data_IF_281961427507
#
_entry.id   IF_281961427507
#
_cell.length_a   1.000
_cell.length_b   1.000
_cell.length_c   1.000
_cell.angle_alpha   90.00
_cell.angle_beta   90.00
_cell.angle_gamma   90.00
#
_symmetry.space_group_name_H-M   'P 1'
#
loop_
_entity.id
_entity.type
_entity.pdbx_description
1 polymer ?
#
# COMPACT_ATOMS: atom_id res chain seq x y z
N UNK A 1 7.36 -13.12 -13.12
CA UNK A 1 6.20 -11.95 -12.96
C UNK A 1 6.58 -11.23 -14.22
N UNK A 2 8.19 -10.99 -14.08
CA UNK A 2 8.30 -10.01 -15.06
C UNK A 2 8.20 -10.72 -16.42
N UNK A 3 7.93 -11.38 -16.91
CA UNK A 3 7.92 -12.70 -18.02
C UNK A 3 6.60 -12.97 -18.77
N UNK A 4 5.54 -11.98 -17.70
CA UNK A 4 4.14 -11.99 -17.91
C UNK A 4 3.66 -10.61 -18.47
N UNK A 5 4.79 -9.59 -18.48
CA UNK A 5 4.29 -8.55 -18.37
C UNK A 5 3.48 -7.50 -17.50
N UNK A 6 3.54 -8.24 -16.78
CA UNK A 6 2.27 -7.50 -15.11
C UNK A 6 3.00 -6.70 -14.12
N UNK A 7 4.14 -6.41 -13.99
CA UNK A 7 4.58 -6.41 -13.18
C UNK A 7 4.29 -4.75 -12.18
N UNK A 8 4.05 -3.86 -13.20
CA UNK A 8 3.67 -3.11 -12.52
C UNK A 8 2.39 -2.59 -11.65
N UNK A 9 1.20 -3.77 -12.42
CA UNK A 9 -0.04 -3.87 -11.81
C UNK A 9 0.30 -4.62 -9.94
N UNK A 10 1.14 -5.70 -10.11
CA UNK A 10 1.68 -6.30 -8.85
C UNK A 10 2.28 -5.05 -7.85
N UNK A 11 3.35 -4.45 -8.06
CA UNK A 11 3.74 -3.08 -8.16
C UNK A 11 3.02 -2.28 -7.22
N UNK A 12 2.13 -1.90 -7.79
CA UNK A 12 1.21 -1.05 -7.27
C UNK A 12 0.29 -1.79 -6.18
N UNK A 13 0.10 -2.81 -6.44
CA UNK A 13 -0.61 -3.59 -5.45
C UNK A 13 -0.26 -3.73 -3.94
N UNK A 14 0.73 -4.02 -4.02
CA UNK A 14 2.04 -4.04 -3.02
C UNK A 14 1.93 -2.20 -2.16
N UNK A 15 2.02 -1.52 -2.83
CA UNK A 15 2.12 -0.13 -2.89
C UNK A 15 0.47 0.71 -1.98
N UNK A 16 -0.63 -0.32 -2.75
CA UNK A 16 -1.81 0.18 -2.02
C UNK A 16 -2.03 -0.76 -0.68
N UNK A 17 -1.62 -1.78 -1.02
CA UNK A 17 -1.69 -2.59 0.21
C UNK A 17 -1.05 -2.15 1.38
N UNK A 18 0.29 -1.60 1.48
CA UNK A 18 0.90 -0.59 2.56
C UNK A 18 -0.11 0.31 2.77
N UNK A 19 -0.35 1.71 1.73
CA UNK A 19 -1.43 2.68 1.88
C UNK A 19 -2.77 2.37 3.10
N UNK A 20 -3.66 1.38 2.66
CA UNK A 20 -4.72 0.86 3.65
C UNK A 20 -4.29 0.02 4.30
N UNK A 21 -3.00 -0.63 4.41
CA UNK A 21 -2.53 -1.18 5.73
C UNK A 21 -2.92 -3.17 5.73
N UNK A 22 -3.22 -3.37 4.44
CA UNK A 22 -3.85 -4.61 4.41
C UNK A 22 -2.77 -6.08 4.87
N UNK A 23 -2.85 -5.98 5.88
CA UNK A 23 -2.20 -7.16 6.88
C UNK A 23 -2.36 -8.38 5.83
N UNK A 24 -3.10 -8.91 5.30
CA UNK A 24 -3.20 -10.40 4.75
C UNK A 24 -3.26 -10.57 2.73
N UNK A 25 -2.48 -9.90 2.51
CA UNK A 25 -2.06 -9.95 1.05
C UNK A 25 -0.83 -11.58 0.87
N UNK A 26 -1.99 -12.10 0.33
CA UNK A 26 -0.49 -13.57 0.32
C UNK A 26 -0.90 -14.29 -1.40
N UNK A 27 -0.72 -14.74 -1.69
CA UNK A 27 -0.53 -15.76 -3.44
C UNK A 27 -1.98 -15.88 -3.54
N UNK A 28 -2.94 -16.50 -2.89
CA UNK A 28 -4.32 -16.56 -3.18
C UNK A 28 -5.85 -15.44 -3.17
N UNK A 29 -4.55 -13.76 -2.32
CA UNK A 29 -5.58 -12.96 -2.74
C UNK A 29 -5.27 -12.24 -3.75
N UNK A 30 -4.94 -12.91 -4.71
CA UNK A 30 -4.56 -12.00 -6.10
C UNK A 30 -4.26 -13.25 -7.29
N UNK A 31 -4.67 -12.35 -8.24
CA UNK A 31 -4.59 -13.67 -9.48
C UNK A 31 -4.46 -12.86 -11.08
N UNK A 32 -5.13 -13.40 -12.10
CA UNK A 32 -4.96 -13.28 -13.63
C UNK A 32 -6.32 -13.52 -13.99
N UNK A 33 -6.62 -12.94 -14.94
CA UNK A 33 -7.39 -13.18 -16.06
C UNK A 33 -7.41 -13.93 -17.09
N UNK A 34 -7.82 -15.01 -17.37
CA UNK A 34 -6.92 -15.89 -18.67
C UNK A 34 -8.32 -16.30 -18.96
N UNK A 35 -7.68 -16.03 -20.86
CA UNK A 35 -8.81 -16.41 -21.82
C UNK A 35 -8.98 -17.84 -21.72
N UNK A 36 -9.99 -18.45 -22.11
CA UNK A 36 -10.60 -20.13 -21.97
C UNK A 36 -9.93 -20.77 -22.94
N UNK A 37 -9.94 -20.28 -24.21
CA UNK A 37 -9.90 -20.49 -25.42
C UNK A 37 -8.35 -21.00 -25.63
N UNK A 38 -7.34 -19.88 -25.61
CA UNK A 38 -6.09 -19.60 -25.55
C UNK A 38 -5.41 -19.73 -25.00
N UNK A 39 -5.42 -19.80 -23.26
CA UNK A 39 -4.88 -20.03 -21.81
C UNK A 39 -3.96 -19.21 -21.95
N UNK A 40 -3.92 -17.59 -22.31
CA UNK A 40 -3.31 -16.22 -22.58
C UNK A 40 -3.70 -15.97 -21.40
N UNK A 41 -2.91 -14.94 -20.49
CA UNK A 41 -3.08 -13.94 -19.80
C UNK A 41 -3.56 -12.78 -20.35
N UNK A 42 -4.63 -12.34 -20.17
CA UNK A 42 -5.40 -11.06 -20.77
C UNK A 42 -4.91 -9.65 -19.68
N UNK A 43 -4.93 -9.89 -18.15
CA UNK A 43 -5.16 -8.80 -17.47
C UNK A 43 -4.41 -9.84 -15.97
N UNK A 44 -4.00 -8.16 -14.67
CA UNK A 44 -4.17 -8.64 -13.57
C UNK A 44 -5.98 -9.10 -13.04
N UNK A 45 -6.17 -9.52 -12.61
CA UNK A 45 -7.88 -9.70 -12.22
C UNK A 45 -7.97 -8.53 -10.99
N UNK A 46 -9.27 -8.06 -10.81
CA UNK A 46 -9.55 -6.76 -9.94
C UNK A 46 -9.04 -7.06 -8.51
N UNK A 47 -8.43 -6.20 -7.37
CA UNK A 47 -7.57 -6.87 -6.46
C UNK A 47 -9.19 -6.86 -5.37
N UNK A 48 -8.82 -7.57 -4.98
CA UNK A 48 -9.80 -8.67 -3.49
C UNK A 48 -9.44 -8.65 -2.32
N UNK A 49 -10.70 -9.21 -1.49
CA UNK A 49 -10.25 -9.73 -0.13
C UNK A 49 -9.31 -8.61 0.63
N UNK A 50 -9.75 -7.65 0.65
CA UNK A 50 -8.92 -6.65 1.83
C UNK A 50 -9.76 -6.22 3.22
N UNK A 51 -10.50 -7.88 3.92
CA UNK A 51 -11.27 -7.00 4.54
C UNK A 51 -10.34 -7.46 5.90
N UNK A 52 -8.79 -7.45 6.10
CA UNK A 52 -7.98 -7.09 6.72
C UNK A 52 -7.27 -5.86 6.83
N UNK A 53 -7.71 -4.79 5.99
CA UNK A 53 -7.15 -3.56 5.49
C UNK A 53 -7.69 -2.53 6.89
N UNK A 54 -7.30 -1.46 6.65
CA UNK A 54 -7.83 -0.51 7.59
C UNK A 54 -7.85 -0.42 9.16
N UNK A 55 -7.03 -1.39 9.75
CA UNK A 55 -6.77 -1.95 10.87
C UNK A 55 -8.41 -2.04 11.47
N UNK A 56 -8.65 -3.86 10.94
CA UNK A 56 -10.15 -3.86 10.62
C UNK A 56 -10.47 -4.28 12.56
N UNK A 57 -9.18 -4.78 13.16
CA UNK A 57 -9.40 -4.94 14.63
C UNK A 57 -8.84 -3.93 16.32
N UNK A 58 -8.56 -2.96 15.08
CA UNK A 58 -8.52 -1.70 16.36
C UNK A 58 -9.45 -1.22 16.64
N UNK A 59 -9.98 -1.03 18.27
CA UNK A 59 -11.03 -1.38 19.20
C UNK A 59 -11.28 0.53 19.52
N UNK A 60 -10.15 1.12 19.58
CA UNK A 60 -9.58 2.18 20.99
C UNK A 60 -8.88 2.73 19.65
N UNK A 61 -9.01 4.44 20.01
CA UNK A 61 -7.98 5.72 19.22
C UNK A 61 -6.81 5.54 19.39
N UNK A 62 -5.94 4.50 20.76
CA UNK A 62 -4.91 4.44 21.20
C UNK A 62 -4.17 3.76 20.52
N UNK A 63 -5.05 2.18 19.68
CA UNK A 63 -4.14 1.67 18.81
C UNK A 63 -4.15 2.28 17.43
N UNK A 64 -4.41 3.68 16.89
CA UNK A 64 -3.87 4.19 16.06
C UNK A 64 -2.90 4.91 16.30
N UNK A 65 -1.99 4.69 16.48
CA UNK A 65 -1.15 4.97 16.44
C UNK A 65 0.30 4.76 15.59
N UNK A 66 0.25 5.71 14.53
CA UNK A 66 1.20 5.52 13.49
C UNK A 66 2.80 4.47 13.97
N UNK A 67 3.12 3.40 13.64
CA UNK A 67 4.33 3.01 14.04
C UNK A 67 3.95 2.49 15.82
N UNK A 68 3.03 2.20 16.27
CA UNK A 68 2.60 1.84 17.61
C UNK A 68 2.42 0.59 17.60
N UNK A 69 1.84 -0.33 18.41
CA UNK A 69 2.26 -1.76 19.34
C UNK A 69 1.31 -2.71 17.75
N UNK A 70 0.14 -2.05 18.07
CA UNK A 70 -0.90 -2.92 16.88
C UNK A 70 0.02 -2.38 15.66
N UNK A 71 0.14 -1.43 15.38
CA UNK A 71 1.03 -1.68 13.67
C UNK A 71 1.97 -2.06 13.43
N UNK A 72 2.92 -2.49 14.27
CA UNK A 72 4.18 -3.57 14.54
C UNK A 72 3.86 -5.07 14.35
N UNK A 73 2.56 -5.43 15.42
CA UNK A 73 2.27 -6.74 15.72
C UNK A 73 1.07 -7.26 14.09
N UNK A 74 0.58 -6.02 12.86
CA UNK A 74 -0.16 -6.09 12.09
C UNK A 74 0.49 -5.82 10.42
N UNK A 75 1.78 -6.49 10.67
CA UNK A 75 2.87 -6.17 9.41
C UNK A 75 2.17 -6.69 8.33
N UNK A 76 2.88 -6.90 6.84
CA UNK A 76 2.46 -7.50 5.94
C UNK A 76 3.06 -8.95 5.66
N UNK A 77 1.98 -9.14 5.47
CA UNK A 77 2.06 -11.09 5.33
C UNK A 77 3.47 -11.25 3.94
N UNK A 78 3.12 -10.49 2.98
CA UNK A 78 4.66 -10.40 2.15
C UNK A 78 5.51 -9.20 2.18
N UNK A 79 6.88 -9.91 3.09
CA UNK A 79 8.06 -8.47 3.17
C UNK A 79 8.04 -8.27 4.72
N UNK A 80 8.79 -7.63 5.25
CA UNK A 80 9.12 -7.67 6.59
C UNK A 80 8.50 -6.35 7.64
N UNK A 81 8.43 -5.67 6.32
CA UNK A 81 7.97 -4.09 6.94
C UNK A 81 7.46 -3.44 5.67
N UNK A 82 6.15 -2.59 5.70
CA UNK A 82 5.07 -1.64 5.06
C UNK A 82 5.92 -0.94 3.96
N UNK A 83 6.52 0.12 4.64
CA UNK A 83 7.34 1.03 4.05
C UNK A 83 8.28 0.69 3.05
N UNK A 84 9.49 -0.06 3.76
CA UNK A 84 10.28 -0.74 3.41
C UNK A 84 9.89 -1.50 1.53
N UNK A 85 8.86 -2.66 1.80
CA UNK A 85 8.19 -3.18 0.93
C UNK A 85 7.66 -1.94 -0.28
N UNK A 86 6.66 -1.12 0.14
CA UNK A 86 6.24 0.26 -0.91
C UNK A 86 6.86 0.46 -1.81
N UNK A 87 8.24 1.19 -0.93
CA UNK A 87 9.35 2.00 -1.69
C UNK A 87 9.86 0.96 -2.85
N UNK A 88 10.17 -0.37 -2.05
CA UNK A 88 10.69 -1.31 -3.73
C UNK A 88 10.13 -1.58 -4.69
N UNK A 89 8.46 -1.30 -4.34
CA UNK A 89 7.63 -1.74 -5.41
C UNK A 89 7.15 0.12 -6.25
N UNK A 90 7.69 1.17 -5.50
CA UNK A 90 7.40 2.67 -6.12
C UNK A 90 7.63 2.77 -7.82
N UNK A 91 7.14 2.71 -8.52
CA UNK A 91 6.87 3.80 -9.92
C UNK A 91 6.36 4.82 -9.98
N UNK A 92 6.66 5.41 -10.95
CA UNK A 92 6.61 7.24 -11.31
C UNK A 92 5.22 7.52 -11.70
N UNK A 93 4.54 6.42 -12.13
CA UNK A 93 3.19 6.35 -11.45
C UNK A 93 2.37 6.24 -10.18
N UNK A 94 3.17 5.39 -9.83
CA UNK A 94 2.88 5.44 -8.37
C UNK A 94 3.04 6.31 -7.22
N UNK A 95 4.04 6.91 -7.32
CA UNK A 95 4.58 8.08 -7.01
C UNK A 95 3.62 9.22 -6.77
N UNK A 96 3.50 9.40 -8.63
CA UNK A 96 2.42 10.97 -8.49
C UNK A 96 0.66 10.36 -8.58
N UNK A 97 0.33 9.12 -7.91
CA UNK A 97 -0.85 8.44 -7.37
C UNK A 97 -1.00 8.82 -5.85
N UNK A 98 0.27 8.51 -5.10
CA UNK A 98 0.37 8.60 -3.50
C UNK A 98 0.50 10.31 -3.33
N UNK A 99 0.99 10.92 -3.77
CA UNK A 99 1.09 12.66 -3.81
C UNK A 99 -0.11 12.96 -3.86
N UNK A 100 -1.30 12.74 -5.00
CA UNK A 100 -2.34 13.19 -4.86
C UNK A 100 -3.18 12.88 -4.07
N UNK A 101 -2.94 11.74 -3.31
CA UNK A 101 -3.49 10.88 -2.23
C UNK A 101 -3.13 11.80 -0.67
N UNK A 102 -2.48 12.19 -0.64
CA UNK A 102 -1.97 13.01 0.40
C UNK A 102 -3.25 14.19 1.44
N UNK A 103 -4.06 14.57 0.38
CA UNK A 103 -5.16 15.07 1.27
C UNK A 103 -6.61 13.87 1.02
N UNK A 104 -6.55 13.17 1.04
CA UNK A 104 -7.37 12.12 0.68
C UNK A 104 -8.32 11.76 2.19
N UNK A 105 -9.52 12.10 1.97
CA UNK A 105 -10.63 12.05 2.79
C UNK A 105 -12.00 11.08 2.59
N UNK A 106 -12.52 9.76 3.44
CA UNK A 106 -14.05 9.21 3.01
C UNK A 106 -14.67 9.60 2.99
N UNK A 107 -15.25 9.36 1.95
CA UNK A 107 -16.89 10.04 1.56
C UNK A 107 -17.86 9.73 2.97
N UNK A 108 -18.39 10.89 3.67
CA UNK A 108 -19.36 10.69 4.83
C UNK A 108 -20.93 10.09 4.29
N UNK A 109 -21.24 9.11 4.17
CA UNK A 109 -22.71 8.57 3.78
C UNK A 109 -23.95 9.46 5.06
N UNK A 110 -24.61 9.54 4.75
CA UNK A 110 -25.49 10.22 5.48
C UNK A 110 -26.29 9.79 6.01
N UNK A 111 -26.12 7.94 6.51
CA UNK A 111 -27.03 7.41 7.66
C UNK A 111 -25.52 5.91 7.84
N UNK A 112 -25.03 5.92 6.74
CA UNK A 112 -24.40 4.26 7.62
C UNK A 112 -22.86 5.07 7.40
N UNK A 113 -22.43 5.37 8.57
CA UNK A 113 -20.61 5.79 8.90
C UNK A 113 -20.15 5.05 10.07
N UNK A 114 -18.72 4.75 9.61
CA UNK A 114 -18.20 4.34 11.05
C UNK A 114 -18.08 5.72 11.63
N UNK A 115 -17.27 5.59 13.14
CA UNK A 115 -17.77 6.40 14.52
C UNK A 115 -17.02 7.87 13.67
N UNK A 116 -17.09 9.31 13.45
CA UNK A 116 -16.19 10.00 13.05
C UNK A 116 -14.33 10.00 13.64
N UNK A 117 -14.35 9.79 14.96
CA UNK A 117 -12.90 9.31 15.36
C UNK A 117 -12.30 8.46 14.45
N UNK A 118 -13.23 7.33 14.07
CA UNK A 118 -12.63 6.15 14.00
C UNK A 118 -12.21 6.52 11.97
N UNK A 119 -12.76 7.03 11.40
CA UNK A 119 -12.88 7.75 9.89
C UNK A 119 -11.44 8.52 10.06
N UNK A 120 -11.86 9.78 10.93
CA UNK A 120 -10.11 10.40 11.53
C UNK A 120 -9.34 9.63 12.03
N UNK A 121 -9.29 9.16 12.52
CA UNK A 121 -7.64 8.16 12.47
C UNK A 121 -7.43 7.68 11.40
N UNK A 122 -8.30 6.83 10.49
CA UNK A 122 -7.98 5.90 9.71
C UNK A 122 -7.17 7.13 8.62
N UNK A 123 -7.79 8.09 8.09
CA UNK A 123 -7.17 9.13 7.53
C UNK A 123 -5.79 9.44 7.89
N UNK A 124 -5.36 9.83 8.69
CA UNK A 124 -4.71 10.14 9.62
C UNK A 124 -3.17 9.18 9.17
N UNK A 125 -4.08 7.67 9.30
CA UNK A 125 -2.88 7.02 9.42
C UNK A 125 -2.06 6.52 7.71
N UNK A 126 -3.28 6.62 7.31
CA UNK A 126 -3.14 6.57 6.02
C UNK A 126 -2.02 7.80 5.01
N UNK A 127 -2.57 9.05 5.52
CA UNK A 127 -1.40 9.90 5.24
C UNK A 127 -0.24 10.02 5.71
N UNK A 128 -0.21 9.16 6.92
CA UNK A 128 0.94 8.66 7.82
C UNK A 128 1.91 8.02 7.08
N UNK A 129 1.41 6.98 6.37
CA UNK A 129 1.92 5.73 5.68
C UNK A 129 2.47 6.28 4.01
N UNK A 130 0.92 7.50 3.81
CA UNK A 130 1.79 8.04 2.20
C UNK A 130 2.89 8.43 2.19
N UNK A 131 3.03 9.66 3.62
CA UNK A 131 4.08 10.20 3.77
C UNK A 131 5.73 9.95 4.21
N UNK A 132 5.59 8.77 5.10
CA UNK A 132 6.51 7.76 5.34
C UNK A 132 7.18 7.15 3.97
N UNK A 133 6.42 6.75 2.88
CA UNK A 133 6.53 6.45 2.21
C UNK A 133 7.59 7.16 0.95
N UNK A 134 6.97 8.43 0.74
CA UNK A 134 7.52 9.71 -0.22
C UNK A 134 8.55 9.65 0.70
N UNK A 135 8.60 9.84 1.74
CA UNK A 135 10.49 10.24 2.51
C UNK A 135 11.08 9.69 2.34
N UNK A 136 10.98 8.47 2.43
CA UNK A 136 11.66 7.24 2.74
C UNK A 136 12.22 6.82 1.07
N UNK A 137 11.95 7.25 -0.02
CA UNK A 137 12.45 7.06 -1.14
C UNK A 137 13.02 7.75 -1.66
N UNK A 138 12.81 9.40 -1.15
CA UNK A 138 13.41 9.93 -1.81
C UNK A 138 14.63 10.69 -1.06
N UNK A 139 15.43 9.99 0.37
CA UNK A 139 16.20 9.39 1.05
C UNK A 139 16.94 8.59 0.05
N UNK A 140 16.34 7.32 -0.30
CA UNK A 140 17.21 6.52 -1.04
C UNK A 140 17.39 6.91 -2.36
N UNK A 141 16.84 7.79 -3.07
CA UNK A 141 17.09 8.57 -4.30
C UNK A 141 18.24 9.41 -4.18
N UNK A 142 18.47 10.18 -2.99
CA UNK A 142 19.42 10.88 -2.38
C UNK A 142 20.75 10.20 -2.87
N UNK A 143 20.39 9.10 -1.50
CA UNK A 143 21.70 8.20 -1.21
C UNK A 143 22.32 7.46 -2.72
N UNK A 144 21.56 7.52 -3.83
CA UNK A 144 22.00 6.33 -4.92
C UNK A 144 23.02 7.50 -5.75
N UNK A 145 22.32 9.06 -6.09
CA UNK A 145 22.59 10.23 -6.55
C UNK A 145 24.29 10.43 -5.77
N UNK A 146 24.45 10.24 -4.18
CA UNK A 146 25.78 10.57 -3.57
C UNK A 146 26.83 9.29 -4.28
N UNK A 147 26.70 7.91 -4.30
CA UNK A 147 26.52 7.00 -4.53
C UNK A 147 27.48 6.49 -6.05
N UNK A 148 26.98 8.06 -7.31
CA UNK A 148 27.50 7.05 -8.12
C UNK A 148 28.21 8.78 -8.97
N UNK A 149 28.44 9.61 -7.89
CA UNK A 149 29.52 11.20 -7.83
C UNK A 149 30.36 10.46 -7.41
N UNK A 150 30.48 9.64 -6.24
CA UNK A 150 31.86 9.11 -5.91
C UNK A 150 32.13 7.84 -6.50
N UNK A 151 31.70 7.29 -7.66
CA UNK A 151 32.47 6.67 -8.43
C UNK A 151 33.30 7.29 -9.57
N UNK A 152 32.64 8.43 -10.43
CA UNK A 152 33.77 9.29 -11.22
C UNK A 152 34.85 9.76 -10.93
#
# INVERSE_FOLDING_TARGET
MRDLGFEDEVRMMFVIDAVIMNADRHKNNFGFIIDNRTLEIESMAPLFDHNQALLPYAEEESEFAFGGEYFRDHGPRIGDDWIPAAVACLTAKTRKLLINLRGFEFTRHAKYNLPEWRLKALEKEMHDMIDAILDKDALRTKQIAVKENDRE
#
